data_IF_611115377145
#
_entry.id   IF_611115377145
#
_cell.length_a   1.000
_cell.length_b   1.000
_cell.length_c   1.000
_cell.angle_alpha   90.00
_cell.angle_beta   90.00
_cell.angle_gamma   90.00
#
_symmetry.space_group_name_H-M   'P 1'
#
loop_
_entity.id
_entity.type
_entity.pdbx_description
1 polymer ?
#
# COMPACT_ATOMS: atom_id res chain seq x y z
N UNK A 1 49.12 35.56 -44.69
CA UNK A 1 48.52 35.86 -43.53
C UNK A 1 49.65 35.87 -42.53
N UNK A 2 50.03 36.97 -41.98
CA UNK A 2 51.22 37.08 -40.75
C UNK A 2 50.06 36.77 -39.76
N UNK A 3 51.49 36.42 -38.92
CA UNK A 3 51.20 36.25 -37.50
C UNK A 3 50.35 36.47 -36.84
N UNK A 4 49.71 37.86 -36.92
CA UNK A 4 48.84 38.51 -36.12
C UNK A 4 47.27 38.36 -36.77
N UNK A 5 47.38 38.35 -38.11
CA UNK A 5 46.55 38.04 -38.64
C UNK A 5 46.02 37.09 -38.94
N UNK A 6 46.28 35.30 -38.44
CA UNK A 6 46.17 34.52 -38.36
C UNK A 6 45.27 34.01 -36.60
N UNK A 7 46.04 35.16 -35.61
CA UNK A 7 46.20 34.91 -34.21
C UNK A 7 44.26 35.54 -34.27
N UNK A 8 44.12 36.98 -34.64
CA UNK A 8 42.70 37.50 -35.03
C UNK A 8 41.80 36.29 -35.73
N UNK A 9 42.22 36.18 -36.70
CA UNK A 9 41.18 34.77 -37.23
C UNK A 9 40.80 33.58 -36.62
N UNK A 10 41.70 33.58 -35.48
CA UNK A 10 41.36 32.40 -34.70
C UNK A 10 40.59 32.52 -33.21
N UNK A 11 40.75 33.82 -32.99
CA UNK A 11 40.18 34.67 -31.95
C UNK A 11 38.50 34.61 -32.52
N UNK A 12 37.88 35.36 -33.57
CA UNK A 12 37.20 35.67 -34.19
C UNK A 12 36.05 34.03 -34.33
N UNK A 13 37.21 33.16 -34.73
CA UNK A 13 36.34 31.73 -35.00
C UNK A 13 36.24 31.15 -33.21
N UNK A 14 36.91 31.12 -32.34
CA UNK A 14 36.56 30.87 -31.02
C UNK A 14 35.30 31.77 -30.36
N UNK A 15 34.95 32.76 -31.00
CA UNK A 15 34.11 33.53 -30.22
C UNK A 15 33.23 33.43 -30.92
N UNK A 16 32.90 33.23 -32.36
CA UNK A 16 31.49 32.71 -32.96
C UNK A 16 31.31 31.25 -32.66
N UNK A 17 32.09 30.50 -32.83
CA UNK A 17 31.72 29.06 -31.69
C UNK A 17 31.18 29.14 -30.81
N UNK A 18 32.04 30.55 -29.43
CA UNK A 18 31.32 30.03 -28.35
C UNK A 18 29.96 30.84 -28.21
N UNK A 19 30.37 32.03 -28.93
CA UNK A 19 28.66 32.36 -29.25
C UNK A 19 27.27 31.79 -29.03
N UNK A 20 27.89 30.74 -30.40
CA UNK A 20 27.06 29.77 -30.90
C UNK A 20 26.15 28.81 -29.68
N UNK A 21 27.69 28.31 -29.08
CA UNK A 21 27.61 27.02 -28.61
C UNK A 21 27.00 27.38 -26.95
N UNK A 22 27.49 28.78 -26.77
CA UNK A 22 27.40 28.70 -25.38
C UNK A 22 25.66 28.86 -24.65
N UNK A 23 24.94 29.23 -25.35
CA UNK A 23 23.32 30.25 -25.28
C UNK A 23 22.86 28.59 -25.12
N UNK A 24 22.95 27.32 -25.93
CA UNK A 24 22.48 26.34 -26.05
C UNK A 24 22.68 25.42 -24.64
N UNK A 25 23.88 25.87 -23.61
CA UNK A 25 24.09 25.54 -22.55
C UNK A 25 23.55 26.17 -21.28
N UNK A 26 23.25 27.23 -21.87
CA UNK A 26 22.23 28.31 -20.75
C UNK A 26 20.74 28.38 -20.43
N UNK A 27 20.38 27.81 -22.10
CA UNK A 27 19.04 27.54 -22.62
C UNK A 27 18.92 26.13 -22.03
N UNK A 28 19.12 25.12 -21.45
CA UNK A 28 18.61 23.79 -20.77
C UNK A 28 17.39 24.51 -19.38
N UNK A 29 18.25 25.27 -18.39
CA UNK A 29 17.48 25.78 -17.36
C UNK A 29 16.88 26.92 -17.34
N UNK A 30 16.80 28.26 -18.75
CA UNK A 30 16.54 29.52 -18.53
C UNK A 30 15.12 29.05 -19.37
N UNK A 31 13.88 29.51 -18.64
CA UNK A 31 12.86 29.36 -19.47
C UNK A 31 12.03 27.98 -19.74
N UNK A 32 12.69 27.05 -19.53
CA UNK A 32 12.12 25.99 -19.90
C UNK A 32 11.89 25.27 -18.47
N UNK A 33 11.75 25.61 -17.24
CA UNK A 33 11.10 25.61 -15.71
C UNK A 33 10.08 26.35 -15.24
N UNK A 34 9.27 26.17 -15.44
CA UNK A 34 8.09 27.33 -14.39
C UNK A 34 7.73 26.47 -13.20
N UNK A 35 8.37 27.32 -12.11
CA UNK A 35 8.09 26.37 -10.87
C UNK A 35 6.54 27.15 -10.88
N UNK A 36 5.88 26.05 -9.92
CA UNK A 36 4.38 25.89 -9.86
C UNK A 36 4.79 27.45 -8.17
N UNK A 37 3.04 27.90 -8.59
CA UNK A 37 3.20 29.11 -7.65
C UNK A 37 2.43 28.28 -6.09
N UNK A 38 3.42 27.89 -5.31
CA UNK A 38 2.72 27.20 -4.03
C UNK A 38 2.68 28.06 -3.17
N UNK A 39 2.59 29.47 -3.34
CA UNK A 39 1.97 30.62 -2.25
C UNK A 39 0.61 30.65 -1.56
N UNK A 40 -0.12 29.81 -2.27
CA UNK A 40 -1.10 29.47 -1.80
C UNK A 40 -1.57 27.82 -0.42
N UNK A 41 -2.42 28.62 0.25
CA UNK A 41 -2.94 27.54 1.34
C UNK A 41 -3.38 26.19 0.84
N UNK A 42 -2.94 25.21 1.32
CA UNK A 42 -3.12 23.78 0.81
C UNK A 42 -1.99 22.98 0.04
N UNK A 43 -2.41 22.21 -1.02
CA UNK A 43 -1.49 21.95 -1.77
C UNK A 43 -1.80 22.20 -3.27
N UNK A 44 -0.17 22.68 -4.06
CA UNK A 44 -0.84 23.59 -5.14
C UNK A 44 -0.24 22.64 -6.13
N UNK A 45 0.05 21.59 -5.55
CA UNK A 45 1.06 20.75 -6.20
C UNK A 45 0.45 19.69 -7.36
N UNK A 46 -0.02 19.48 -8.76
CA UNK A 46 -0.53 18.90 -9.68
C UNK A 46 -0.40 17.28 -9.54
N UNK A 47 -0.31 16.90 -8.50
CA UNK A 47 -0.13 15.14 -8.60
C UNK A 47 -0.44 14.82 -9.93
N UNK A 48 -1.90 14.41 -10.49
CA UNK A 48 -2.16 13.68 -11.58
C UNK A 48 -1.17 14.16 -12.96
N UNK A 49 -0.34 14.93 -13.06
CA UNK A 49 0.03 15.34 -14.40
C UNK A 49 1.67 14.22 -14.04
N UNK A 50 1.57 13.76 -13.63
CA UNK A 50 2.80 12.69 -13.38
C UNK A 50 1.93 10.89 -12.71
N UNK A 51 0.88 10.91 -11.55
CA UNK A 51 0.61 10.13 -11.35
C UNK A 51 -1.48 10.00 -11.63
N UNK A 52 -1.22 9.91 -12.95
CA UNK A 52 -2.42 10.32 -13.85
C UNK A 52 -3.50 8.31 -13.87
N UNK A 53 -2.24 7.14 -13.86
CA UNK A 53 -2.80 6.03 -13.45
C UNK A 53 -3.82 6.11 -11.93
N UNK A 54 -2.81 6.12 -10.94
CA UNK A 54 -3.20 5.85 -9.63
C UNK A 54 -4.47 7.08 -9.35
N UNK A 55 -4.28 8.45 -9.67
CA UNK A 55 -6.00 9.36 -10.13
C UNK A 55 -7.01 8.64 -10.38
N UNK A 56 -7.19 7.95 -11.38
CA UNK A 56 -7.69 7.40 -12.50
C UNK A 56 -8.71 6.19 -11.23
N UNK A 57 -7.62 5.36 -11.24
CA UNK A 57 -8.12 4.17 -9.87
C UNK A 57 -8.52 4.68 -8.71
N UNK A 58 -8.18 5.82 -7.89
CA UNK A 58 -8.88 6.33 -6.76
C UNK A 58 -10.25 7.04 -7.29
N UNK A 59 -10.51 7.68 -8.05
CA UNK A 59 -11.48 8.14 -8.58
C UNK A 59 -12.64 7.33 -9.15
N UNK A 60 -12.47 6.05 -9.54
CA UNK A 60 -12.76 4.49 -9.68
C UNK A 60 -13.60 4.20 -8.58
N UNK A 61 -13.26 4.67 -7.73
CA UNK A 61 -13.61 3.75 -6.57
C UNK A 61 -14.48 3.98 -5.51
N UNK A 62 -15.59 2.90 -5.39
CA UNK A 62 -16.92 3.71 -4.53
C UNK A 62 -16.56 4.67 -3.56
N UNK A 63 -15.85 4.30 -2.71
CA UNK A 63 -15.50 4.20 -1.34
C UNK A 63 -14.59 5.43 -0.93
N UNK A 64 -13.69 5.97 -2.05
CA UNK A 64 -12.74 6.86 -2.04
C UNK A 64 -12.54 7.77 -3.23
N UNK A 65 -13.93 7.77 -4.09
CA UNK A 65 -13.98 8.32 -5.40
C UNK A 65 -14.01 10.55 -4.84
N UNK A 66 -14.57 10.76 -3.42
CA UNK A 66 -14.29 12.11 -2.92
C UNK A 66 -13.01 12.53 -2.34
N UNK A 67 -11.87 11.70 -2.27
CA UNK A 67 -10.83 12.23 -1.84
C UNK A 67 -9.59 12.47 -2.76
N UNK A 68 -9.51 13.31 -2.30
CA UNK A 68 -7.73 14.35 -3.25
C UNK A 68 -6.74 14.06 -2.44
N UNK A 69 -5.18 13.88 -3.49
CA UNK A 69 -4.56 13.15 -2.92
C UNK A 69 -3.99 13.21 -2.05
N UNK A 70 -3.43 14.40 -1.87
CA UNK A 70 -3.16 15.48 -0.34
C UNK A 70 -3.98 15.16 1.10
N UNK A 71 -5.11 14.45 1.00
CA UNK A 71 -6.11 14.05 1.74
C UNK A 71 -5.27 13.01 2.93
N UNK A 72 -4.69 12.39 1.77
CA UNK A 72 -3.50 10.88 2.57
C UNK A 72 -2.15 11.52 2.75
N UNK A 73 -1.61 11.85 1.33
CA UNK A 73 -0.17 12.37 1.37
C UNK A 73 0.29 13.53 1.65
N UNK A 74 -0.60 14.13 2.57
CA UNK A 74 -0.39 15.59 2.92
C UNK A 74 -0.86 15.13 4.89
N UNK A 75 -0.11 14.36 4.91
CA UNK A 75 -0.44 13.36 6.38
C UNK A 75 0.21 14.36 8.00
N UNK A 76 0.08 13.39 8.96
CA UNK A 76 0.05 14.08 10.42
C UNK A 76 1.30 13.95 10.91
N UNK A 77 2.00 14.52 12.02
CA UNK A 77 2.99 15.49 11.95
C UNK A 77 4.43 15.22 11.21
N UNK A 78 4.39 15.15 10.10
CA UNK A 78 5.26 15.91 8.72
C UNK A 78 4.57 17.01 8.64
N UNK A 79 6.21 17.76 8.17
CA UNK A 79 6.03 19.54 7.65
C UNK A 79 6.59 19.15 6.31
N UNK A 80 5.20 19.92 5.64
CA UNK A 80 5.95 20.08 3.98
C UNK A 80 6.13 21.12 3.63
N UNK A 81 6.12 21.39 2.32
CA UNK A 81 7.20 22.73 2.05
C UNK A 81 5.39 23.65 1.34
N UNK A 82 5.67 24.49 2.20
CA UNK A 82 4.15 25.02 2.47
C UNK A 82 4.53 26.95 2.42
N UNK A 83 3.56 27.53 1.94
CA UNK A 83 2.88 29.14 2.25
C UNK A 83 1.90 28.58 3.17
N UNK A 84 1.67 28.96 4.67
CA UNK A 84 0.38 28.45 4.95
C UNK A 84 -0.72 29.88 4.42
N UNK A 85 -0.41 30.77 3.96
CA UNK A 85 -0.88 31.95 4.05
C UNK A 85 -0.58 33.12 4.67
N UNK A 86 -0.33 34.01 4.52
CA UNK A 86 0.53 35.43 4.86
C UNK A 86 1.62 35.42 4.95
N UNK A 87 2.32 34.56 3.62
CA UNK A 87 3.90 35.02 3.82
C UNK A 87 4.88 33.77 4.73
N UNK A 88 4.01 33.40 5.54
CA UNK A 88 4.79 32.03 6.19
C UNK A 88 5.22 30.71 5.27
N UNK A 89 6.78 31.09 4.78
CA UNK A 89 7.06 30.00 4.31
C UNK A 89 7.76 28.90 5.39
N UNK A 90 7.27 27.66 5.28
CA UNK A 90 8.03 26.36 5.43
C UNK A 90 9.17 25.91 5.13
N UNK A 91 10.15 25.90 5.09
CA UNK A 91 10.71 24.41 4.59
C UNK A 91 10.13 23.37 5.05
N UNK A 92 9.47 22.54 4.10
CA UNK A 92 9.25 20.80 4.88
C UNK A 92 10.57 20.06 5.08
N UNK A 93 10.31 19.77 6.30
CA UNK A 93 11.82 18.99 7.14
C UNK A 93 11.41 17.83 7.12
N UNK A 94 10.31 17.24 7.12
CA UNK A 94 10.42 15.30 6.85
C UNK A 94 9.85 14.94 5.26
N UNK A 95 8.80 15.72 4.69
CA UNK A 95 8.60 15.75 3.21
C UNK A 95 8.51 16.49 2.11
N UNK A 96 8.59 16.35 1.19
CA UNK A 96 8.95 17.88 -0.09
C UNK A 96 7.46 18.18 -0.18
N UNK A 97 6.67 17.14 -0.68
CA UNK A 97 5.39 17.77 -0.94
C UNK A 97 4.35 16.80 -1.01
N UNK A 98 4.57 15.30 -0.52
CA UNK A 98 3.95 13.99 -0.16
C UNK A 98 4.55 13.04 1.00
N UNK A 99 3.90 12.13 1.19
CA UNK A 99 5.03 11.29 2.13
C UNK A 99 3.77 9.95 1.71
N UNK A 100 4.53 8.87 1.89
CA UNK A 100 4.18 7.61 2.27
C UNK A 100 2.78 7.86 3.82
N UNK A 101 1.84 7.35 3.53
CA UNK A 101 0.39 7.57 4.52
C UNK A 101 0.51 5.40 4.72
N UNK A 102 0.19 5.23 5.83
CA UNK A 102 -0.53 3.97 6.55
C UNK A 102 -2.13 4.21 6.28
N UNK A 103 -2.68 2.93 5.93
CA UNK A 103 -3.79 3.06 6.01
C UNK A 103 -4.35 3.27 7.30
N UNK A 104 -3.47 2.41 8.16
CA UNK A 104 -4.15 2.40 9.42
C UNK A 104 -4.74 3.70 9.87
N UNK A 105 -3.59 5.01 9.65
CA UNK A 105 -3.89 6.32 10.00
C UNK A 105 -5.73 6.54 10.54
N UNK A 106 -5.94 6.14 9.46
CA UNK A 106 -7.61 5.83 9.50
C UNK A 106 -8.22 4.88 10.16
N UNK A 107 -7.59 4.05 9.79
CA UNK A 107 -8.40 2.62 9.74
C UNK A 107 -8.05 2.05 11.48
N UNK A 108 -7.45 2.43 12.12
CA UNK A 108 -6.77 1.93 13.33
C UNK A 108 -8.31 2.12 14.32
N UNK A 109 -9.12 2.76 14.28
CA UNK A 109 -10.04 3.02 15.33
C UNK A 109 -9.56 3.88 16.34
N UNK A 110 -10.41 4.59 17.14
CA UNK A 110 -10.51 5.93 18.18
C UNK A 110 -9.76 5.73 19.03
N UNK A 111 -9.64 4.75 19.67
CA UNK A 111 -9.20 4.05 20.78
C UNK A 111 -7.31 4.01 20.94
N UNK A 112 -7.04 5.42 21.89
CA UNK A 112 -5.33 5.37 22.11
C UNK A 112 -5.10 4.06 22.66
N UNK A 113 -4.38 3.18 21.86
CA UNK A 113 -3.64 2.54 21.95
C UNK A 113 -2.35 2.06 21.79
N UNK A 114 -1.03 2.04 22.38
CA UNK A 114 0.60 2.16 22.20
C UNK A 114 0.61 1.43 20.32
N UNK A 115 0.09 0.61 20.24
CA UNK A 115 0.08 0.19 18.81
C UNK A 115 -0.76 0.42 17.85
N UNK A 116 -2.06 1.26 17.75
CA UNK A 116 -2.12 1.83 16.90
C UNK A 116 -1.78 3.13 16.36
N UNK A 117 -2.13 2.75 15.15
CA UNK A 117 -1.51 4.18 14.70
C UNK A 117 -2.05 5.36 14.45
N UNK A 118 -3.30 5.71 15.32
CA UNK A 118 -4.47 6.60 15.33
C UNK A 118 -3.96 7.63 16.45
N UNK A 119 -2.31 7.73 16.91
CA UNK A 119 -1.92 8.09 18.47
C UNK A 119 -1.65 9.46 17.48
N UNK A 120 -2.64 10.84 17.36
CA UNK A 120 -1.97 12.56 17.09
C UNK A 120 -2.46 12.83 15.46
N UNK A 121 -3.65 12.51 15.09
CA UNK A 121 -3.83 13.02 13.34
C UNK A 121 -4.14 14.91 13.50
N UNK A 122 -3.07 15.33 13.88
CA UNK A 122 -3.05 16.54 13.67
C UNK A 122 -2.42 17.21 12.37
N UNK A 123 -2.96 17.63 11.90
CA UNK A 123 -2.76 18.42 9.99
C UNK A 123 -2.50 19.51 10.07
N UNK A 124 -0.89 20.09 10.19
CA UNK A 124 -0.37 21.15 10.64
C UNK A 124 -0.62 22.64 9.51
N UNK A 125 -1.24 21.87 8.31
CA UNK A 125 -1.42 22.67 6.88
C UNK A 125 -2.80 22.67 6.25
N UNK A 126 -3.49 22.10 7.55
CA UNK A 126 -5.31 22.54 7.61
C UNK A 126 -5.73 22.95 8.73
N UNK A 127 -5.97 24.43 8.65
CA UNK A 127 -6.40 25.27 9.51
C UNK A 127 -7.63 24.75 10.81
N UNK A 128 -7.39 24.35 11.96
CA UNK A 128 -8.18 23.54 12.59
C UNK A 128 -9.33 24.26 12.90
N UNK A 129 -9.39 25.64 12.78
CA UNK A 129 -10.36 26.34 13.29
C UNK A 129 -11.15 26.23 11.38
N UNK A 130 -10.98 25.98 10.27
CA UNK A 130 -11.66 25.69 9.25
C UNK A 130 -12.44 24.44 9.42
N UNK A 131 -14.01 24.00 9.94
CA UNK A 131 -14.71 22.80 10.12
C UNK A 131 -14.96 22.54 8.44
N UNK A 132 -14.58 23.50 7.52
CA UNK A 132 -15.18 22.38 5.84
C UNK A 132 -13.84 21.83 6.06
N UNK A 133 -12.81 22.40 5.80
CA UNK A 133 -11.50 20.93 5.74
C UNK A 133 -11.21 20.29 6.58
N UNK A 134 -11.73 20.47 7.75
CA UNK A 134 -12.04 18.79 9.30
C UNK A 134 -13.00 18.41 7.68
N UNK A 135 -14.23 18.35 7.67
CA UNK A 135 -15.38 17.55 6.86
C UNK A 135 -14.89 17.03 5.52
N UNK A 136 -13.98 17.83 5.05
CA UNK A 136 -13.57 16.26 3.85
C UNK A 136 -12.94 15.25 4.26
N UNK A 137 -12.60 15.09 5.56
CA UNK A 137 -11.89 13.87 6.21
C UNK A 137 -13.14 13.48 7.41
N UNK A 138 -14.22 13.89 7.86
CA UNK A 138 -14.93 13.61 8.80
C UNK A 138 -16.41 14.21 8.34
N UNK A 139 -17.09 14.34 7.36
CA UNK A 139 -18.37 14.26 6.81
C UNK A 139 -19.45 13.41 6.27
N UNK A 140 -20.29 13.01 5.60
CA UNK A 140 -21.14 12.82 6.53
C UNK A 140 -21.38 11.93 8.11
N UNK A 141 -20.48 11.15 8.04
CA UNK A 141 -20.60 9.90 9.22
C UNK A 141 -19.26 9.51 9.07
N UNK A 142 -18.02 9.89 9.40
CA UNK A 142 -17.04 9.64 9.20
C UNK A 142 -16.08 9.01 11.22
N UNK A 143 -16.34 7.88 10.80
CA UNK A 143 -15.57 6.76 11.42
C UNK A 143 -14.94 5.78 9.91
N UNK A 144 -14.24 6.05 8.86
CA UNK A 144 -13.50 4.76 8.12
C UNK A 144 -14.22 3.63 9.15
N UNK A 145 -13.97 2.44 7.99
CA UNK A 145 -14.26 0.91 9.09
C UNK A 145 -13.58 0.53 9.48
N UNK A 146 -13.11 0.65 11.04
CA UNK A 146 -12.27 -0.23 11.56
C UNK A 146 -11.81 -1.22 11.20
N UNK A 147 -10.49 -1.42 10.76
CA UNK A 147 -9.62 -2.60 10.34
C UNK A 147 -9.02 -3.69 11.28
N UNK A 148 -10.47 -3.75 11.90
CA UNK A 148 -10.08 -4.88 13.28
C UNK A 148 -10.45 -6.50 13.09
N UNK A 149 -10.35 -7.29 14.07
CA UNK A 149 -9.63 -8.09 13.71
C UNK A 149 -8.62 -8.49 13.37
N UNK A 150 -7.25 -7.65 13.55
CA UNK A 150 -6.23 -8.28 13.14
C UNK A 150 -5.00 -7.64 14.85
N UNK A 151 -5.69 -7.22 15.83
CA UNK A 151 -4.91 -7.21 17.20
C UNK A 151 -4.10 -5.50 16.71
N UNK A 152 -4.46 -4.81 15.88
CA UNK A 152 -3.81 -3.30 15.27
C UNK A 152 -4.25 -2.47 15.99
N UNK A 153 -6.06 -2.44 16.18
CA UNK A 153 -6.79 -1.45 16.57
C UNK A 153 -6.60 -1.37 17.64
N UNK A 154 -6.84 0.63 18.44
CA UNK A 154 -6.76 0.26 19.91
C UNK A 154 -8.07 -0.70 21.03
N UNK A 155 -9.11 -0.88 19.74
CA UNK A 155 -10.73 -1.35 20.54
C UNK A 155 -10.81 -2.00 21.06
N UNK A 156 -11.42 -2.38 21.96
CA UNK A 156 -11.75 -3.60 22.96
C UNK A 156 -12.04 -4.77 22.47
N UNK A 157 -11.50 -5.50 22.38
CA UNK A 157 -11.79 -7.23 21.88
C UNK A 157 -11.29 -7.02 19.93
N UNK A 158 -10.51 -6.46 19.62
CA UNK A 158 -9.92 -7.05 19.07
C UNK A 158 -7.88 -7.36 18.92
N UNK A 159 -8.66 -8.53 18.83
CA UNK A 159 -7.31 -9.32 19.73
C UNK A 159 -6.61 -10.06 18.10
N UNK A 160 -7.41 -10.09 17.45
CA UNK A 160 -6.86 -10.74 15.96
C UNK A 160 -7.24 -12.42 16.15
N UNK A 161 -7.11 -13.06 17.43
CA UNK A 161 -7.19 -14.61 17.76
C UNK A 161 -7.88 -15.30 16.86
N UNK A 162 -9.12 -14.73 16.05
CA UNK A 162 -10.25 -15.29 14.96
C UNK A 162 -10.11 -14.67 13.36
N UNK A 163 -9.07 -14.14 12.95
CA UNK A 163 -8.85 -14.10 12.17
C UNK A 163 -7.70 -14.89 11.28
N UNK A 164 -7.95 -15.39 9.98
CA UNK A 164 -7.13 -16.53 9.35
C UNK A 164 -6.31 -15.52 8.16
N UNK A 165 -5.94 -13.98 8.55
CA UNK A 165 -5.00 -13.13 7.79
C UNK A 165 -4.36 -12.77 8.32
N UNK A 166 -4.64 -12.84 9.93
CA UNK A 166 -3.68 -11.84 10.75
C UNK A 166 -2.43 -11.71 10.69
N UNK A 167 -1.64 -12.92 10.43
CA UNK A 167 0.04 -12.99 10.38
C UNK A 167 0.09 -12.61 9.30
N UNK A 168 -0.77 -12.61 7.77
CA UNK A 168 -0.49 -12.13 6.45
C UNK A 168 -0.25 -10.15 6.82
N UNK A 169 -1.09 -9.99 7.38
CA UNK A 169 -1.40 -8.26 8.07
C UNK A 169 -0.13 -8.00 8.67
N UNK A 170 0.37 -8.74 9.93
CA UNK A 170 1.59 -8.56 10.74
C UNK A 170 2.46 -8.51 10.50
N UNK A 171 2.59 -9.46 9.47
CA UNK A 171 4.12 -10.07 8.76
C UNK A 171 4.44 -8.65 7.78
N UNK A 172 3.66 -8.21 6.98
CA UNK A 172 3.36 -6.87 5.76
C UNK A 172 3.87 -5.94 7.02
N UNK A 173 3.14 -5.55 8.12
CA UNK A 173 3.98 -4.47 8.52
C UNK A 173 4.96 -4.73 9.36
N UNK A 174 5.76 -5.77 9.15
CA UNK A 174 7.39 -5.79 9.51
C UNK A 174 8.11 -5.82 8.34
N UNK A 175 7.01 -5.28 7.17
CA UNK A 175 8.16 -5.26 6.17
C UNK A 175 8.58 -4.14 5.65
N UNK A 176 9.99 -3.95 4.51
CA UNK A 176 9.90 -2.45 4.34
C UNK A 176 9.82 -1.96 3.07
N UNK A 177 8.66 -3.02 2.05
CA UNK A 177 8.54 -2.59 1.33
C UNK A 177 7.24 -1.02 1.10
N UNK A 178 6.57 -1.15 1.72
CA UNK A 178 5.37 0.00 2.13
C UNK A 178 5.43 0.28 3.77
N UNK A 179 5.03 1.52 4.45
CA UNK A 179 4.95 1.83 5.59
C UNK A 179 3.75 1.14 6.05
N UNK A 180 4.03 0.26 6.92
CA UNK A 180 2.85 -0.26 8.03
C UNK A 180 2.62 -1.76 7.15
N UNK A 181 1.01 -1.79 7.71
CA UNK A 181 0.53 -2.90 6.88
C UNK A 181 -0.17 -3.01 5.03
N UNK A 182 0.40 -1.78 4.81
CA UNK A 182 0.08 -1.17 3.89
C UNK A 182 -0.17 -2.39 2.08
N UNK A 183 0.80 -3.37 1.91
CA UNK A 183 1.17 -4.12 1.77
C UNK A 183 -0.22 -5.28 1.48
N UNK A 184 -0.35 -5.80 2.70
CA UNK A 184 -1.92 -6.48 2.75
C UNK A 184 -3.01 -6.09 2.49
N UNK A 185 -2.84 -4.60 2.81
CA UNK A 185 -4.15 -4.04 2.54
C UNK A 185 -4.56 -4.11 0.77
N UNK A 186 -3.57 -3.34 0.58
CA UNK A 186 -3.09 -3.07 -0.98
C UNK A 186 -3.63 -4.21 -2.13
N UNK A 187 -2.90 -5.05 -1.68
CA UNK A 187 -3.15 -6.77 -1.92
C UNK A 187 -4.44 -7.14 -1.96
N UNK A 188 -5.68 -6.77 -1.00
CA UNK A 188 -7.01 -6.94 -1.25
C UNK A 188 -7.86 -6.41 -1.67
N UNK A 189 -7.83 -4.85 -1.51
CA UNK A 189 -8.54 -3.34 -1.38
C UNK A 189 -8.22 -2.90 -2.63
N UNK A 190 -6.81 -3.39 -3.70
CA UNK A 190 -6.62 -2.54 -4.82
C UNK A 190 -6.67 -3.78 -6.27
N UNK A 191 -6.95 -2.96 -7.05
CA UNK A 191 -6.52 -3.35 -8.55
C UNK A 191 -4.80 -4.06 -8.49
N UNK A 192 -4.38 -4.39 -7.76
CA UNK A 192 -2.46 -4.76 -8.20
C UNK A 192 -3.02 -6.58 -7.92
N UNK A 193 -2.65 -6.73 -8.94
CA UNK A 193 -2.55 -7.91 -9.31
C UNK A 193 -1.42 -8.94 -7.90
N UNK A 194 -2.04 -9.88 -7.42
CA UNK A 194 -1.48 -10.68 -6.17
C UNK A 194 -1.09 -12.07 -6.86
N UNK A 195 0.35 -12.48 -6.91
CA UNK A 195 0.81 -13.57 -7.07
C UNK A 195 1.05 -14.62 -5.40
N UNK A 196 0.42 -15.43 -5.31
CA UNK A 196 0.03 -15.92 -4.02
C UNK A 196 0.88 -17.64 -4.19
N UNK A 197 1.95 -17.68 -3.57
CA UNK A 197 2.61 -19.31 -3.75
C UNK A 197 2.17 -19.78 -2.49
N UNK A 198 1.15 -20.93 -2.17
CA UNK A 198 0.39 -21.44 -1.05
C UNK A 198 1.72 -22.67 -1.06
N UNK A 199 1.82 -22.95 -0.39
CA UNK A 199 2.50 -24.33 0.76
C UNK A 199 1.99 -24.47 2.04
N UNK A 200 1.66 -25.74 1.39
CA UNK A 200 0.20 -26.41 2.38
C UNK A 200 0.55 -28.13 2.63
N UNK A 201 0.23 -28.60 3.74
CA UNK A 201 0.61 -29.87 3.90
C UNK A 201 -0.01 -30.74 2.87
N UNK A 202 -0.10 -31.52 2.03
CA UNK A 202 -0.34 -32.51 1.30
C UNK A 202 -1.29 -33.72 1.70
N UNK A 203 -1.13 -33.87 2.59
CA UNK A 203 -2.34 -34.83 3.52
C UNK A 203 -2.53 -34.87 5.09
N UNK A 204 -3.51 -34.89 5.23
CA UNK A 204 -3.63 -35.04 6.91
C UNK A 204 -3.96 -36.48 7.10
N UNK A 205 -3.31 -37.55 7.80
CA UNK A 205 -3.38 -38.69 8.12
C UNK A 205 -3.22 -38.95 9.27
N UNK A 206 -4.35 -40.05 9.44
CA UNK A 206 -4.72 -40.70 10.88
C UNK A 206 -5.24 -42.09 10.77
N UNK A 207 -4.90 -42.82 11.58
CA UNK A 207 -5.78 -44.07 11.77
C UNK A 207 -6.62 -44.27 12.20
N UNK A 208 -7.39 -45.00 11.55
CA UNK A 208 -9.14 -45.37 12.28
C UNK A 208 -9.05 -46.60 12.46
N UNK A 209 -9.12 -46.84 14.53
CA UNK A 209 -9.48 -48.48 14.96
C UNK A 209 -10.83 -48.59 15.19
N UNK A 210 -11.08 -49.28 16.00
CA UNK A 210 -12.04 -49.94 16.49
C UNK A 210 -12.23 -49.71 18.20
N UNK A 211 -13.32 -49.26 18.32
CA UNK A 211 -13.55 -48.57 19.85
C UNK A 211 -14.06 -50.02 20.82
N UNK A 212 -13.92 -50.32 21.52
CA UNK A 212 -14.43 -51.82 22.56
C UNK A 212 -15.67 -50.78 23.58
N UNK A 213 -16.79 -51.45 23.76
CA UNK A 213 -17.28 -52.21 22.58
C UNK A 213 -18.09 -51.56 21.13
N UNK A 214 -17.36 -52.11 20.00
CA UNK A 214 -17.69 -51.94 18.64
C UNK A 214 -19.21 -51.64 18.46
N UNK A 215 -19.97 -51.67 19.06
CA UNK A 215 -21.65 -51.74 18.69
C UNK A 215 -22.10 -51.37 19.88
N UNK A 216 -22.62 -50.17 19.71
CA UNK A 216 -23.47 -48.90 20.61
C UNK A 216 -24.99 -49.51 20.14
N UNK A 217 -25.88 -48.96 20.99
CA UNK A 217 -27.38 -49.07 20.86
C UNK A 217 -27.89 -48.32 19.23
N UNK A 218 -26.77 -47.54 18.40
CA UNK A 218 -27.16 -46.80 17.61
C UNK A 218 -26.57 -47.77 16.27
N UNK A 219 -25.80 -48.91 16.15
CA UNK A 219 -25.09 -49.65 15.51
C UNK A 219 -23.40 -49.52 15.73
N UNK A 220 -22.67 -50.40 14.46
CA UNK A 220 -21.12 -49.86 14.76
C UNK A 220 -20.70 -48.82 14.60
N UNK A 221 -20.68 -47.75 15.65
CA UNK A 221 -20.35 -46.39 15.69
C UNK A 221 -19.38 -46.44 16.73
N UNK A 222 -18.74 -47.59 17.16
CA UNK A 222 -17.86 -46.42 17.89
C UNK A 222 -16.49 -47.09 17.53
N UNK A 223 -15.58 -46.25 17.32
CA UNK A 223 -14.36 -46.30 16.52
C UNK A 223 -13.10 -45.02 17.41
N UNK A 224 -11.76 -45.43 17.25
CA UNK A 224 -10.69 -44.53 17.90
C UNK A 224 -10.02 -43.82 16.44
N UNK A 225 -9.58 -42.64 16.64
CA UNK A 225 -8.90 -42.05 16.01
C UNK A 225 -7.97 -41.81 16.33
N UNK A 226 -6.38 -42.36 16.10
CA UNK A 226 -5.44 -41.80 16.79
C UNK A 226 -4.58 -41.86 15.68
N UNK A 227 -3.17 -41.25 16.05
CA UNK A 227 -1.86 -40.80 15.01
C UNK A 227 -1.84 -39.90 13.58
N UNK A 228 -2.74 -38.65 14.37
CA UNK A 228 -2.50 -37.60 13.53
C UNK A 228 -1.37 -36.84 12.90
N UNK A 229 -1.36 -36.98 11.97
CA UNK A 229 -0.13 -36.80 11.31
C UNK A 229 -0.05 -35.95 9.96
N UNK A 230 0.78 -34.68 9.58
CA UNK A 230 0.91 -34.46 8.21
C UNK A 230 1.87 -34.89 7.72
N UNK A 231 0.97 -34.74 6.06
CA UNK A 231 2.04 -35.72 5.46
C UNK A 231 2.44 -34.89 3.72
N UNK A 232 3.85 -34.98 3.23
CA UNK A 232 4.47 -34.55 1.87
C UNK A 232 3.70 -32.74 2.11
N UNK A 233 4.00 -32.20 1.12
CA UNK A 233 3.82 -30.38 0.75
C UNK A 233 3.30 -30.72 -0.63
N UNK A 234 2.58 -29.64 -0.77
CA UNK A 234 1.70 -29.47 -2.34
C UNK A 234 2.00 -27.46 -2.17
N UNK A 235 2.42 -27.39 -3.25
CA UNK A 235 2.22 -26.25 -3.99
C UNK A 235 1.30 -25.61 -4.75
N UNK A 236 0.73 -24.44 -4.14
CA UNK A 236 -0.14 -23.95 -5.29
C UNK A 236 -0.03 -22.68 -5.67
N UNK A 237 0.41 -22.19 -6.96
CA UNK A 237 0.09 -20.67 -7.52
C UNK A 237 -1.10 -20.50 -7.63
N UNK A 238 -1.28 -19.34 -6.79
CA UNK A 238 -3.14 -18.69 -7.04
C UNK A 238 -2.55 -17.12 -7.08
N UNK A 239 -3.23 -16.98 -8.40
CA UNK A 239 -3.25 -15.37 -9.13
C UNK A 239 -4.74 -14.94 -8.75
N UNK A 240 -4.49 -13.72 -7.77
CA UNK A 240 -5.98 -12.84 -7.44
C UNK A 240 -5.78 -11.72 -9.02
N UNK A 241 -6.87 -11.39 -9.14
CA UNK A 241 -6.74 -10.11 -9.92
C UNK A 241 -8.50 -9.14 -9.91
N UNK A 242 -8.36 -8.39 -10.62
CA UNK A 242 -9.64 -7.46 -10.16
C UNK A 242 -10.90 -8.01 -9.78
N UNK A 243 -11.11 -8.82 -10.18
CA UNK A 243 -12.86 -9.65 -10.58
C UNK A 243 -12.96 -9.90 -8.88
N UNK A 244 -11.76 -10.07 -8.23
CA UNK A 244 -12.60 -11.04 -7.04
C UNK A 244 -11.71 -12.69 -7.03
N UNK A 245 -11.78 -12.86 -8.06
CA UNK A 245 -11.87 -14.70 -8.25
C UNK A 245 -10.04 -14.99 -8.53
N UNK A 246 -10.26 -15.64 -7.87
CA UNK A 246 -8.44 -16.57 -8.23
C UNK A 246 -8.35 -17.99 -8.92
N UNK A 247 -7.76 -17.72 -9.69
CA UNK A 247 -7.10 -18.85 -10.51
C UNK A 247 -6.27 -20.27 -9.92
N UNK A 248 -6.20 -20.97 -9.73
CA UNK A 248 -5.01 -21.88 -9.10
C UNK A 248 -4.59 -22.69 -10.14
N UNK A 249 -3.15 -22.95 -10.28
CA UNK A 249 -2.42 -24.00 -11.25
C UNK A 249 -2.86 -25.57 -10.84
N UNK A 250 -3.74 -25.41 -10.05
CA UNK A 250 -4.15 -27.62 -9.79
C UNK A 250 -5.23 -27.63 -11.26
N UNK A 251 -4.46 -28.64 -11.63
CA UNK A 251 -5.96 -29.49 -12.70
C UNK A 251 -6.66 -30.22 -11.98
N UNK A 252 -7.75 -30.49 -12.31
CA UNK A 252 -9.04 -30.93 -11.53
C UNK A 252 -9.05 -32.46 -10.65
N UNK A 253 -7.54 -33.12 -10.68
CA UNK A 253 -6.95 -33.84 -10.02
C UNK A 253 -6.00 -33.77 -8.61
N UNK A 254 -6.71 -32.63 -7.76
CA UNK A 254 -6.09 -32.47 -6.51
C UNK A 254 -6.75 -33.41 -5.41
N UNK A 255 -5.82 -33.74 -4.60
CA UNK A 255 -4.36 -34.00 -4.33
C UNK A 255 -3.19 -34.95 -5.41
N UNK A 256 -4.47 -35.64 -6.46
CA UNK A 256 -3.69 -36.70 -7.38
C UNK A 256 -4.46 -38.28 -6.71
N UNK A 257 -3.59 -39.30 -7.44
CA UNK A 257 -3.46 -40.11 -7.53
C UNK A 257 -2.96 -40.57 -5.75
N UNK A 258 -3.41 -40.87 -4.77
CA UNK A 258 -3.06 -41.59 -3.57
C UNK A 258 -2.05 -42.79 -3.85
N UNK A 259 -1.05 -42.88 -3.28
CA UNK A 259 -0.22 -44.34 -3.45
C UNK A 259 -1.04 -45.14 -2.15
N UNK A 260 -1.25 -46.34 -3.17
CA UNK A 260 -2.16 -47.13 -2.45
C UNK A 260 -3.60 -47.15 -2.29
N UNK A 261 -4.38 -46.32 -3.00
CA UNK A 261 -5.71 -46.45 -3.03
C UNK A 261 -6.27 -46.78 -4.05
N UNK A 262 -7.05 -47.73 -4.81
CA UNK A 262 -7.98 -47.94 -5.75
C UNK A 262 -8.99 -47.17 -5.82
N UNK A 263 -8.79 -46.20 -6.91
CA UNK A 263 -10.19 -45.58 -7.24
C UNK A 263 -11.13 -46.55 -8.28
N UNK A 264 -12.23 -46.90 -7.49
CA UNK A 264 -12.92 -47.92 -8.93
C UNK A 264 -14.03 -46.81 -8.97
#
# INVERSE_FOLDING_TARGET
>A
MNLVARVILAFVVLTAVGLIALPSTVSLFAGQHYWYDISGAGSQIPCEKCHADVYEELRNNPYHENFECELCHRGVNITYASDRGGGTIISGKEAHAASIVSCLICHSGNEPAPWSEQVNHSHAEYNTSDSTLCSKCHSPSLYPPIAGGFGLTGETGDTGALAAHREFVLEAKGGDLLLSANEACIACHTHVAVKITWNHSRALEFNIGFGNPITTANGPHNWTITSWTINGTATAVVWGNTTGSGSTTYSTNWPGNVPGVNYK
#
